data_IF_524328874975
#
_entry.id   IF_524328874975
#
_cell.length_a   1.000
_cell.length_b   1.000
_cell.length_c   1.000
_cell.angle_alpha   90.00
_cell.angle_beta   90.00
_cell.angle_gamma   90.00
#
_symmetry.space_group_name_H-M   'P 1'
#
loop_
_entity.id
_entity.type
_entity.pdbx_description
1 polymer ?
#
# COMPACT_ATOMS: atom_id res chain seq x y z
N UNK A 1 19.83 23.28 13.06
CA UNK A 1 19.41 23.65 14.66
C UNK A 1 18.58 24.81 14.70
N UNK A 2 17.47 24.89 15.55
CA UNK A 2 16.71 25.65 16.07
C UNK A 2 17.13 26.90 17.28
N UNK A 3 16.99 28.18 17.43
CA UNK A 3 17.14 29.20 17.94
C UNK A 3 17.09 28.53 19.48
N UNK A 4 18.17 29.06 20.32
CA UNK A 4 18.03 28.50 21.64
C UNK A 4 16.73 29.33 22.34
N UNK A 5 15.78 28.00 22.51
CA UNK A 5 14.84 28.34 23.46
C UNK A 5 14.68 29.37 24.61
N UNK A 6 14.29 30.75 24.74
CA UNK A 6 14.67 31.44 26.28
C UNK A 6 13.97 30.76 27.44
N UNK A 7 13.46 31.13 28.35
CA UNK A 7 13.67 31.17 29.59
C UNK A 7 11.95 30.07 29.63
N UNK A 8 11.47 31.23 29.13
CA UNK A 8 9.68 30.43 28.86
C UNK A 8 9.61 29.27 27.57
N UNK A 9 10.65 29.43 26.82
CA UNK A 9 10.45 28.43 25.96
C UNK A 9 10.93 27.42 26.41
N UNK A 10 11.94 27.16 26.92
CA UNK A 10 12.24 26.15 27.94
C UNK A 10 11.36 25.39 28.85
N UNK A 11 10.52 25.94 29.37
CA UNK A 11 9.50 25.79 30.13
C UNK A 11 8.08 24.47 29.63
N UNK A 12 7.91 25.78 28.43
CA UNK A 12 7.06 24.95 27.12
C UNK A 12 7.36 23.50 26.81
N UNK A 13 8.80 23.51 26.26
CA UNK A 13 9.24 22.29 25.78
C UNK A 13 9.36 21.39 26.58
N UNK A 14 9.43 21.58 27.96
CA UNK A 14 9.61 20.34 29.31
C UNK A 14 8.03 19.62 29.28
N UNK A 15 6.95 20.73 29.06
CA UNK A 15 5.84 19.91 29.10
C UNK A 15 5.44 19.81 28.03
N UNK A 16 5.37 19.74 26.91
CA UNK A 16 5.67 19.34 25.43
C UNK A 16 6.00 18.00 25.20
N UNK A 17 6.94 17.90 25.88
CA UNK A 17 8.16 16.64 25.90
C UNK A 17 7.09 15.49 25.67
N UNK A 18 5.96 15.25 26.82
CA UNK A 18 5.25 14.13 27.12
C UNK A 18 4.21 14.04 25.82
N UNK A 19 4.01 14.83 25.21
CA UNK A 19 3.36 14.65 23.78
C UNK A 19 4.10 14.12 22.46
N UNK A 20 5.79 13.98 22.80
CA UNK A 20 6.58 13.70 22.01
C UNK A 20 6.53 11.79 22.42
N UNK A 21 5.67 11.46 23.25
CA UNK A 21 5.81 10.11 23.65
C UNK A 21 5.90 9.06 21.89
N UNK A 22 6.38 8.38 21.88
CA UNK A 22 6.68 7.12 21.03
C UNK A 22 5.30 6.88 20.38
N UNK A 23 4.64 6.42 21.48
CA UNK A 23 3.03 6.05 21.29
C UNK A 23 2.21 6.93 20.87
N UNK A 24 2.51 8.23 20.62
CA UNK A 24 1.45 9.20 19.94
C UNK A 24 2.14 9.56 18.92
N UNK A 25 3.36 9.08 18.43
CA UNK A 25 4.18 9.57 17.54
C UNK A 25 4.27 9.14 16.17
N UNK A 26 3.73 8.04 16.37
CA UNK A 26 4.00 6.42 15.38
C UNK A 26 2.63 6.36 14.25
N UNK A 27 1.76 7.22 14.02
CA UNK A 27 0.66 6.90 13.80
C UNK A 27 0.40 6.57 12.05
N UNK A 28 1.09 7.11 11.62
CA UNK A 28 1.47 6.47 9.72
C UNK A 28 2.36 5.52 9.68
N UNK A 29 2.99 4.73 10.55
CA UNK A 29 3.36 3.21 10.50
C UNK A 29 2.43 2.24 10.86
N UNK A 30 1.58 2.58 11.98
CA UNK A 30 0.47 1.65 12.72
C UNK A 30 -1.07 1.92 12.01
N UNK A 31 -1.03 3.30 10.75
CA UNK A 31 -2.37 3.55 10.17
C UNK A 31 -3.21 3.06 9.70
N UNK A 32 -2.34 1.22 8.94
CA UNK A 32 -2.13 0.77 7.98
C UNK A 32 -1.80 -0.84 8.40
N UNK A 33 -2.38 -1.49 9.65
CA UNK A 33 -1.69 -2.74 10.16
C UNK A 33 -2.10 -3.74 9.00
N UNK A 34 -0.85 -4.58 8.41
CA UNK A 34 -1.18 -5.33 7.58
C UNK A 34 -1.13 -4.99 6.29
N UNK A 35 -0.67 -3.70 5.83
CA UNK A 35 -0.62 -3.78 4.04
C UNK A 35 0.50 -4.15 3.91
N UNK A 36 1.41 -4.30 4.21
CA UNK A 36 2.60 -4.99 3.52
C UNK A 36 2.50 -6.48 3.06
N UNK A 37 1.00 -7.21 4.48
CA UNK A 37 0.95 -8.59 4.35
C UNK A 37 0.09 -8.37 3.09
N UNK A 38 -0.74 -7.79 2.59
CA UNK A 38 -1.98 -7.53 1.80
C UNK A 38 -1.48 -7.35 0.51
N UNK A 39 -0.28 -6.82 0.51
CA UNK A 39 0.14 -6.00 -1.07
C UNK A 39 0.76 -7.55 -1.97
N UNK A 40 1.67 -8.33 -0.66
CA UNK A 40 2.59 -9.31 -0.95
C UNK A 40 1.48 -10.49 -1.36
N UNK A 41 0.06 -10.81 -1.01
CA UNK A 41 -0.69 -11.66 -1.23
C UNK A 41 -1.23 -11.13 -2.46
N UNK A 42 -1.79 -9.85 -2.52
CA UNK A 42 -2.39 -9.45 -4.04
C UNK A 42 -0.76 -9.63 -5.05
N UNK A 43 0.40 -9.86 -4.82
CA UNK A 43 0.81 -9.52 -5.87
C UNK A 43 1.01 -11.54 -6.31
N UNK A 44 1.22 -12.07 -5.53
CA UNK A 44 1.18 -13.11 -5.67
C UNK A 44 -0.10 -14.06 -6.37
N UNK A 45 -1.08 -13.35 -5.97
CA UNK A 45 -2.46 -13.57 -6.60
C UNK A 45 -2.80 -13.28 -8.51
N UNK A 46 -2.11 -12.19 -8.55
CA UNK A 46 -1.74 -11.43 -9.93
C UNK A 46 -0.89 -12.29 -10.57
N UNK A 47 -0.02 -12.17 -10.11
CA UNK A 47 1.14 -13.12 -10.76
C UNK A 47 0.67 -14.78 -11.09
N UNK A 48 0.12 -15.66 -10.14
CA UNK A 48 -0.27 -16.51 -10.65
C UNK A 48 -1.64 -16.61 -11.71
N UNK A 49 -2.69 -15.44 -11.04
CA UNK A 49 -3.93 -15.55 -12.56
C UNK A 49 -3.00 -14.84 -13.98
N UNK A 50 -1.76 -14.28 -13.94
CA UNK A 50 -1.16 -14.11 -15.59
C UNK A 50 -0.71 -14.93 -16.10
N UNK A 51 0.13 -16.03 -15.22
CA UNK A 51 0.72 -16.92 -15.68
C UNK A 51 -0.16 -18.61 -16.02
N UNK A 52 -0.95 -17.84 -15.34
CA UNK A 52 -2.29 -19.29 -15.45
C UNK A 52 -2.95 -19.20 -16.80
N UNK A 53 -3.48 -18.07 -16.97
CA UNK A 53 -4.20 -17.53 -18.41
C UNK A 53 -2.91 -17.67 -19.33
N UNK A 54 -1.71 -17.36 -19.49
CA UNK A 54 -0.59 -17.82 -20.21
C UNK A 54 -0.31 -18.80 -21.15
N UNK A 55 -0.67 -19.59 -19.94
CA UNK A 55 -0.18 -21.07 -20.48
C UNK A 55 -1.19 -22.02 -20.46
N UNK A 56 -2.63 -21.74 -19.67
CA UNK A 56 -3.80 -22.72 -20.00
C UNK A 56 -5.12 -21.36 -20.49
N UNK A 57 -5.08 -20.56 -21.38
CA UNK A 57 -6.37 -19.58 -21.89
C UNK A 57 -6.48 -20.43 -22.87
N UNK A 58 -7.07 -21.14 -23.03
CA UNK A 58 -8.04 -21.39 -24.77
C UNK A 58 -7.58 -20.04 -25.41
N UNK A 59 -6.41 -20.64 -26.41
CA UNK A 59 -6.65 -19.68 -27.92
C UNK A 59 -7.95 -19.73 -28.40
N UNK A 60 -8.88 -18.14 -28.55
CA UNK A 60 -10.04 -18.11 -29.09
C UNK A 60 -9.76 -18.04 -30.18
N UNK A 61 -9.81 -19.25 -31.16
CA UNK A 61 -9.49 -18.91 -32.66
C UNK A 61 -10.85 -18.74 -32.83
N UNK A 62 -11.08 -17.68 -33.07
CA UNK A 62 -11.76 -16.55 -34.25
C UNK A 62 -12.03 -16.69 -35.37
N UNK A 63 -13.65 -18.03 -35.08
CA UNK A 63 -13.97 -18.64 -36.19
C UNK A 63 -14.87 -17.89 -37.08
N UNK A 64 -14.30 -16.50 -37.71
CA UNK A 64 -15.28 -15.87 -38.97
C UNK A 64 -16.15 -17.02 -39.79
N UNK A 65 -17.64 -16.91 -39.06
CA UNK A 65 -18.28 -17.13 -39.30
C UNK A 65 -18.94 -16.42 -40.61
N UNK A 66 -18.74 -17.28 -42.07
CA UNK A 66 -18.99 -16.07 -43.00
C UNK A 66 -20.44 -16.37 -43.33
N UNK A 67 -21.79 -16.04 -43.61
CA UNK A 67 -22.74 -16.41 -43.86
C UNK A 67 -23.35 -16.84 -45.25
N UNK A 68 -23.21 -17.76 -45.36
CA UNK A 68 -24.10 -18.57 -46.78
C UNK A 68 -25.45 -18.33 -47.04
N UNK A 69 -25.46 -17.26 -47.71
CA UNK A 69 -26.99 -17.25 -48.44
C UNK A 69 -27.52 -18.15 -49.44
N UNK A 70 -28.64 -18.65 -49.28
CA UNK A 70 -29.05 -19.51 -50.58
C UNK A 70 -30.73 -19.05 -50.93
#
# INVERSE_FOLDING_TARGET
MGKPLGPTGEFFRRRDEWRKHPMLNKQLRHATPGLGIAVVAFSIYLVGEAAYNKLYAPSHSNSHTSPQSH
#
